data_IF_503872339957
#
_entry.id   IF_503872339957
#
_cell.length_a   1.000
_cell.length_b   1.000
_cell.length_c   1.000
_cell.angle_alpha   90.00
_cell.angle_beta   90.00
_cell.angle_gamma   90.00
#
_symmetry.space_group_name_H-M   'P 1'
#
loop_
_entity.id
_entity.type
_entity.pdbx_description
1 polymer ?
#
# COMPACT_ATOMS: atom_id res chain seq x y z
N UNK A 1 16.72 8.38 19.16
CA UNK A 1 16.81 7.67 17.47
C UNK A 1 15.52 7.64 16.99
N UNK A 2 15.04 8.42 16.14
CA UNK A 2 13.70 8.67 15.33
C UNK A 2 13.69 7.17 15.30
N UNK A 3 12.91 5.52 15.87
CA UNK A 3 12.56 4.66 15.18
C UNK A 3 11.06 5.26 13.70
N UNK A 4 11.83 4.87 13.38
CA UNK A 4 10.66 4.92 11.88
C UNK A 4 9.80 4.23 12.17
N UNK A 5 8.73 3.53 12.13
CA UNK A 5 7.62 2.72 12.09
C UNK A 5 8.02 2.01 11.34
N UNK A 6 8.15 0.46 10.91
CA UNK A 6 8.59 -0.34 9.88
C UNK A 6 6.78 -0.33 9.57
N UNK A 7 6.99 -0.09 7.87
CA UNK A 7 6.00 -0.02 6.95
C UNK A 7 6.44 -1.19 5.78
N UNK A 8 5.27 -2.01 5.61
CA UNK A 8 5.41 -2.69 4.16
C UNK A 8 5.85 -2.52 3.05
N UNK A 9 7.17 -2.53 2.40
CA UNK A 9 7.37 -2.58 1.01
C UNK A 9 6.71 -2.32 0.11
N UNK A 10 6.90 -1.41 -0.71
CA UNK A 10 6.30 -0.87 -2.06
C UNK A 10 5.93 -2.39 -2.85
N UNK A 11 7.29 -3.30 -2.97
CA UNK A 11 6.99 -4.43 -3.41
C UNK A 11 6.01 -5.47 -2.50
N UNK A 12 6.21 -5.08 -0.95
CA UNK A 12 5.32 -6.08 -0.13
C UNK A 12 3.65 -5.63 -0.85
N UNK A 13 3.36 -4.27 -0.49
CA UNK A 13 2.00 -3.99 -0.78
C UNK A 13 1.88 -4.68 -2.51
N UNK A 14 2.42 -4.26 -3.12
CA UNK A 14 2.39 -4.85 -4.57
C UNK A 14 1.65 -6.38 -4.94
N UNK A 15 2.70 -7.61 -3.92
CA UNK A 15 2.30 -8.59 -3.59
C UNK A 15 1.28 -9.05 -3.12
N UNK A 16 0.68 -8.21 -2.41
CA UNK A 16 -0.30 -8.25 -1.35
C UNK A 16 -1.55 -8.27 -2.21
N UNK A 17 -1.72 -6.68 -3.25
CA UNK A 17 -2.74 -6.94 -3.46
C UNK A 17 -2.67 -7.72 -4.78
N UNK A 18 -1.79 -8.37 -5.64
CA UNK A 18 -1.89 -9.93 -6.61
C UNK A 18 -2.31 -10.71 -6.12
N UNK A 19 -2.39 -10.73 -4.83
CA UNK A 19 -3.16 -12.03 -4.29
C UNK A 19 -4.42 -11.61 -4.16
N UNK A 20 -5.25 -10.97 -3.96
CA UNK A 20 -6.29 -9.59 -3.40
C UNK A 20 -7.14 -9.60 -4.82
N UNK A 21 -6.47 -8.93 -5.62
CA UNK A 21 -6.89 -8.83 -7.04
C UNK A 21 -7.61 -7.28 -6.30
N UNK A 22 -8.00 -6.59 -7.92
CA UNK A 22 -9.08 -4.95 -7.40
C UNK A 22 -10.44 -5.13 -7.56
N UNK A 23 -11.57 -4.84 -7.05
CA UNK A 23 -12.56 -4.56 -7.26
C UNK A 23 -13.10 -3.41 -7.57
N UNK A 24 -13.76 -2.85 -8.70
CA UNK A 24 -13.86 -1.20 -9.02
C UNK A 24 -14.80 -0.80 -7.94
N UNK A 25 -15.98 -1.63 -7.52
CA UNK A 25 -17.16 -1.54 -6.83
C UNK A 25 -17.05 -2.31 -5.58
N UNK A 26 -18.47 -2.09 -5.19
CA UNK A 26 -18.97 -2.83 -3.91
C UNK A 26 -19.09 -4.52 -4.41
N UNK A 27 -18.96 -5.59 -3.64
CA UNK A 27 -19.11 -6.80 -4.10
C UNK A 27 -19.39 -7.52 -2.54
N UNK A 28 -20.16 -8.76 -2.70
CA UNK A 28 -20.10 -9.74 -1.74
C UNK A 28 -18.85 -10.84 -2.45
N UNK A 29 -18.18 -10.91 -0.81
CA UNK A 29 -16.91 -12.28 -0.76
C UNK A 29 -18.06 -13.71 -0.44
N UNK A 30 -16.89 -14.22 -0.77
CA UNK A 30 -17.66 -15.58 -0.33
C UNK A 30 -18.24 -16.20 1.20
N UNK A 31 -17.96 -15.06 1.97
CA UNK A 31 -18.71 -15.10 3.01
C UNK A 31 -19.98 -14.44 3.31
N UNK A 32 -20.65 -13.34 1.72
CA UNK A 32 -21.83 -12.52 1.71
C UNK A 32 -21.38 -11.39 2.32
N UNK A 33 -20.52 -10.71 2.64
CA UNK A 33 -19.93 -9.65 3.49
C UNK A 33 -20.21 -8.49 2.28
N UNK A 34 -20.32 -7.62 2.05
CA UNK A 34 -20.09 -6.42 1.59
C UNK A 34 -18.55 -6.24 1.48
N UNK A 35 -17.71 -6.02 0.27
CA UNK A 35 -16.47 -5.78 0.16
C UNK A 35 -16.41 -4.62 -1.06
N UNK A 36 -15.09 -3.55 -1.12
CA UNK A 36 -15.23 -2.69 -2.13
C UNK A 36 -13.42 -2.84 -2.46
N UNK A 37 -12.84 -3.49 -3.44
CA UNK A 37 -11.70 -2.42 -3.75
C UNK A 37 -10.45 -3.43 -3.56
N UNK A 38 -9.84 -3.73 -2.33
CA UNK A 38 -8.53 -4.91 -2.38
C UNK A 38 -9.22 -4.86 -0.66
N UNK A 39 -10.30 -6.03 -0.82
CA UNK A 39 -10.59 -7.02 0.48
C UNK A 39 -10.85 -6.04 1.31
N UNK A 40 -11.81 -4.45 1.36
CA UNK A 40 -12.21 -3.55 2.20
C UNK A 40 -13.60 -3.73 2.80
N UNK A 41 -13.76 -3.95 4.07
CA UNK A 41 -14.94 -4.17 4.55
C UNK A 41 -15.16 -3.22 5.95
N UNK A 42 -16.57 -3.20 5.98
CA UNK A 42 -17.19 -2.28 7.27
C UNK A 42 -16.27 -2.18 8.75
N UNK A 43 -15.85 -3.15 8.84
CA UNK A 43 -15.23 -3.62 9.81
C UNK A 43 -13.70 -3.01 9.94
N UNK A 44 -13.03 -2.47 9.02
CA UNK A 44 -11.74 -2.22 8.70
C UNK A 44 -12.08 -0.47 8.77
N UNK A 45 -13.49 0.11 8.89
CA UNK A 45 -14.13 1.81 8.96
C UNK A 45 -14.38 2.09 8.03
N UNK A 46 -14.56 3.21 7.48
CA UNK A 46 -15.05 3.87 6.47
C UNK A 46 -14.60 4.11 5.18
N UNK A 47 -15.33 3.53 3.94
CA UNK A 47 -16.52 3.81 3.59
C UNK A 47 -16.93 2.59 4.06
N UNK A 48 -18.43 2.04 4.16
CA UNK A 48 -19.32 1.28 4.39
C UNK A 48 -19.60 0.57 2.94
N UNK A 49 -19.05 -0.57 2.60
CA UNK A 49 -19.52 -0.75 1.02
C UNK A 49 -20.82 -1.62 0.95
N UNK A 50 -21.85 -1.15 1.82
CA UNK A 50 -23.11 -1.81 1.85
C UNK A 50 -23.61 -0.42 1.36
N UNK A 51 -23.07 0.84 1.76
CA UNK A 51 -23.90 2.22 1.42
C UNK A 51 -23.32 2.30 -0.18
N UNK A 52 -22.20 2.26 -0.89
CA UNK A 52 -21.56 2.18 -1.89
C UNK A 52 -22.56 2.42 -3.61
N UNK A 53 -22.06 3.30 -4.18
CA UNK A 53 -22.83 2.71 -5.68
C UNK A 53 -22.68 1.37 -6.12
N UNK A 54 -23.72 0.81 -6.37
CA UNK A 54 -23.49 -0.59 -6.84
C UNK A 54 -23.18 -0.95 -8.76
N UNK A 55 -22.50 -2.14 -8.70
CA UNK A 55 -22.06 -2.14 -10.48
C UNK A 55 -20.66 -1.42 -10.41
N UNK A 56 -20.32 -1.79 -11.91
CA UNK A 56 -19.20 -1.12 -12.76
C UNK A 56 -19.58 0.19 -12.33
N UNK A 57 -18.43 1.33 -11.85
CA UNK A 57 -18.48 2.36 -12.21
C UNK A 57 -18.08 3.30 -13.79
N UNK A 58 -18.76 4.06 -14.11
CA UNK A 58 -18.43 4.78 -15.32
C UNK A 58 -16.77 5.51 -15.21
N UNK A 59 -16.26 5.71 -14.07
CA UNK A 59 -14.78 5.80 -14.22
C UNK A 59 -14.22 5.08 -13.53
N UNK A 60 -13.60 4.27 -14.52
CA UNK A 60 -12.29 2.63 -14.05
C UNK A 60 -11.34 2.86 -13.09
N UNK A 61 -10.88 4.22 -13.47
CA UNK A 61 -9.52 4.85 -12.90
C UNK A 61 -9.39 5.31 -11.33
N UNK A 62 -10.74 6.16 -11.47
CA UNK A 62 -10.90 6.85 -10.24
C UNK A 62 -10.98 5.92 -8.55
N UNK A 63 -12.02 4.90 -9.14
CA UNK A 63 -12.22 4.00 -8.55
C UNK A 63 -11.26 3.10 -8.10
N UNK A 64 -10.27 2.57 -8.68
CA UNK A 64 -9.22 1.57 -8.53
C UNK A 64 -8.12 3.03 -7.83
N UNK A 65 -8.11 4.48 -8.01
CA UNK A 65 -7.17 4.78 -7.39
C UNK A 65 -7.83 5.32 -5.57
N UNK A 66 -9.47 5.05 -5.83
CA UNK A 66 -10.06 5.15 -4.22
C UNK A 66 -9.62 3.39 -3.52
N UNK A 67 -9.98 2.31 -4.19
CA UNK A 67 -9.03 1.26 -3.35
C UNK A 67 -8.17 1.11 -3.07
N UNK A 68 -7.12 1.50 -3.63
CA UNK A 68 -5.68 1.48 -3.32
C UNK A 68 -5.52 2.53 -2.29
N UNK A 69 -6.12 4.19 -1.91
CA UNK A 69 -6.00 4.56 -1.28
C UNK A 69 -6.72 4.16 -0.06
N UNK A 70 -8.33 3.56 0.04
CA UNK A 70 -8.76 2.73 1.45
C UNK A 70 -7.68 1.33 1.78
N UNK A 71 -6.98 0.74 0.58
CA UNK A 71 -5.95 -0.76 0.77
C UNK A 71 -4.64 0.39 1.53
N UNK A 72 -4.32 1.59 1.79
CA UNK A 72 -3.01 1.95 2.10
C UNK A 72 -3.65 2.36 3.84
N UNK A 73 -5.09 2.66 3.86
CA UNK A 73 -5.32 2.86 5.67
C UNK A 73 -5.70 1.86 6.12
N UNK A 74 -6.41 0.87 5.74
CA UNK A 74 -6.40 -0.97 5.76
C UNK A 74 -5.41 -1.25 6.32
N UNK A 75 -4.08 -1.06 5.70
CA UNK A 75 -2.97 -2.17 5.97
C UNK A 75 -2.28 -1.57 7.44
N UNK A 76 -2.21 -0.35 7.61
CA UNK A 76 -1.77 0.18 8.70
C UNK A 76 -2.38 -0.17 9.86
N UNK A 77 -3.32 -1.32 10.03
CA UNK A 77 -3.89 -1.58 11.22
C UNK A 77 -3.50 -2.73 11.53
N UNK A 78 -3.09 -3.67 10.37
CA UNK A 78 -2.28 -5.04 10.38
C UNK A 78 -0.83 -4.93 10.73
N UNK A 79 -0.72 -3.88 9.95
CA UNK A 79 1.00 -3.74 10.58
C UNK A 79 1.07 -3.31 11.68
N UNK A 80 0.40 -2.46 12.36
CA UNK A 80 0.58 -2.39 13.64
C UNK A 80 0.75 -3.71 14.62
N UNK A 81 -0.72 -4.52 14.36
CA UNK A 81 -0.51 -6.25 14.38
C UNK A 81 0.60 -6.89 14.74
N UNK A 82 1.10 -6.77 13.12
CA UNK A 82 2.42 -7.92 13.46
C UNK A 82 3.68 -7.08 14.29
N UNK A 83 3.50 -6.00 13.96
CA UNK A 83 4.41 -5.05 15.21
C UNK A 83 4.07 -5.65 16.62
N UNK A 84 2.83 -5.76 16.72
CA UNK A 84 2.81 -5.79 18.37
C UNK A 84 2.78 -7.74 18.97
N UNK A 85 2.55 -8.71 17.43
CA UNK A 85 2.67 -9.90 18.15
C UNK A 85 4.30 -10.15 17.98
N UNK A 86 4.89 -9.49 17.06
CA UNK A 86 6.52 -9.89 16.26
C UNK A 86 7.59 -9.34 17.65
N UNK A 87 8.24 -10.17 18.87
CA UNK A 87 9.04 -9.08 19.50
C UNK A 87 10.55 -9.79 18.81
N UNK A 88 11.11 -10.53 18.00
CA UNK A 88 12.15 -10.05 17.44
C UNK A 88 12.54 -9.62 16.40
N UNK A 89 13.69 -8.98 15.97
CA UNK A 89 13.72 -8.02 15.09
C UNK A 89 13.69 -8.63 13.45
N UNK A 90 12.83 -8.12 12.68
CA UNK A 90 12.15 -8.37 11.33
C UNK A 90 13.09 -7.92 10.01
N UNK A 91 13.35 -8.81 9.33
CA UNK A 91 13.86 -8.54 7.91
C UNK A 91 12.99 -7.78 7.52
N UNK A 92 12.96 -6.75 6.23
CA UNK A 92 12.32 -6.40 5.69
C UNK A 92 11.20 -7.29 4.91
N UNK A 93 11.66 -8.24 3.92
CA UNK A 93 11.03 -9.31 3.69
C UNK A 93 10.05 -10.09 4.82
N UNK A 94 10.42 -10.01 5.66
CA UNK A 94 9.71 -10.85 6.08
C UNK A 94 8.53 -10.74 7.00
N UNK A 95 8.75 -9.26 7.23
CA UNK A 95 7.22 -8.25 7.76
C UNK A 95 6.42 -8.42 6.67
N UNK A 96 6.57 -8.16 5.41
CA UNK A 96 5.83 -8.26 4.42
C UNK A 96 4.92 -9.12 4.07
N UNK A 97 5.55 -10.70 4.31
CA UNK A 97 5.27 -12.25 4.33
C UNK A 97 4.34 -12.15 5.21
N UNK A 98 4.31 -11.39 6.79
CA UNK A 98 3.49 -11.47 7.64
C UNK A 98 2.56 -10.54 7.86
N UNK A 99 2.62 -9.63 7.53
CA UNK A 99 1.48 -8.34 6.88
C UNK A 99 0.41 -9.05 5.96
N UNK A 100 1.00 -9.77 5.07
CA UNK A 100 0.02 -10.32 3.54
C UNK A 100 -0.14 -11.93 4.24
N UNK A 101 0.41 -12.68 5.46
CA UNK A 101 -0.44 -13.64 5.91
C UNK A 101 -1.62 -13.23 6.94
N UNK A 102 -1.35 -11.84 7.51
CA UNK A 102 -2.26 -11.80 8.58
C UNK A 102 -3.68 -10.76 7.71
N UNK A 103 -3.06 -10.30 6.99
CA UNK A 103 -4.30 -9.96 5.85
C UNK A 103 -5.41 -10.65 5.44
N UNK A 104 -4.86 -12.03 5.20
CA UNK A 104 -5.80 -13.25 4.98
C UNK A 104 -6.69 -13.63 5.62
N UNK A 105 -5.65 -14.18 6.84
CA UNK A 105 -6.17 -15.13 7.98
C UNK A 105 -6.63 -14.44 9.37
N UNK A 106 -6.25 -13.12 9.86
CA UNK A 106 -6.69 -12.30 10.89
C UNK A 106 -5.70 -12.98 12.00
N UNK A 107 -4.73 -13.92 11.84
CA UNK A 107 -4.26 -15.20 12.50
C UNK A 107 -3.15 -14.48 13.51
N UNK A 108 -2.19 -13.75 12.88
CA UNK A 108 -0.85 -13.39 13.75
C UNK A 108 -0.56 -13.54 14.98
N UNK A 109 -2.05 -12.90 15.72
CA UNK A 109 -1.68 -13.48 17.24
C UNK A 109 -1.20 -14.68 17.62
N UNK A 110 -2.00 -15.79 17.19
CA UNK A 110 -2.63 -17.18 17.50
C UNK A 110 -1.94 -18.25 16.52
N UNK A 111 -0.70 -17.54 15.72
CA UNK A 111 -0.58 -18.97 14.73
C UNK A 111 0.70 -19.27 15.66
N UNK A 112 0.70 -20.52 15.21
CA UNK A 112 2.36 -21.13 15.58
C UNK A 112 3.45 -20.76 14.94
N UNK A 113 3.41 -19.71 13.77
CA UNK A 113 4.75 -19.07 12.87
C UNK A 113 4.66 -18.15 14.19
N UNK A 114 3.69 -17.52 14.53
CA UNK A 114 4.41 -16.45 15.35
C UNK A 114 5.26 -16.50 16.73
N UNK A 115 4.60 -18.04 17.50
CA UNK A 115 5.23 -18.54 18.73
C UNK A 115 6.88 -19.35 17.90
N UNK A 116 7.01 -19.90 17.11
CA UNK A 116 8.16 -20.37 16.22
C UNK A 116 9.03 -18.95 15.65
N UNK A 117 8.70 -17.98 15.59
CA UNK A 117 9.44 -16.71 15.44
C UNK A 117 9.80 -16.10 16.39
N UNK A 118 8.92 -15.92 17.45
CA UNK A 118 9.53 -15.22 19.07
C UNK A 118 10.22 -15.76 19.66
N UNK A 119 10.53 -17.69 19.32
CA UNK A 119 11.15 -18.25 19.94
C UNK A 119 13.07 -18.36 19.33
N UNK A 120 13.08 -17.53 17.97
CA UNK A 120 14.26 -17.37 17.05
C UNK A 120 14.26 -18.28 16.03
N UNK A 121 13.03 -19.23 16.15
CA UNK A 121 13.15 -20.12 15.15
C UNK A 121 12.47 -19.98 14.25
N UNK A 122 13.60 -19.13 13.06
CA UNK A 122 12.71 -18.82 11.97
C UNK A 122 12.19 -20.12 10.56
N UNK A 123 12.80 -21.23 10.66
CA UNK A 123 12.21 -22.16 9.65
C UNK A 123 11.42 -22.74 10.27
N UNK A 124 11.15 -22.78 11.32
CA UNK A 124 9.76 -23.81 11.93
C UNK A 124 8.90 -22.56 12.15
N UNK A 125 9.10 -21.27 11.85
CA UNK A 125 8.30 -20.14 11.81
C UNK A 125 7.85 -20.33 10.16
N UNK A 126 8.58 -20.29 9.24
CA UNK A 126 8.29 -19.88 7.76
C UNK A 126 7.68 -22.02 7.75
N UNK A 127 8.07 -23.06 7.98
CA UNK A 127 6.95 -24.05 7.84
C UNK A 127 5.38 -23.77 7.95
N UNK A 128 5.53 -23.17 9.22
CA UNK A 128 4.04 -23.13 10.00
C UNK A 128 3.33 -22.21 8.73
N UNK A 129 3.73 -21.32 8.02
CA UNK A 129 2.93 -20.63 7.32
C UNK A 129 1.65 -21.55 6.55
N UNK A 130 2.48 -22.95 6.16
CA UNK A 130 1.37 -24.21 5.76
C UNK A 130 0.09 -24.90 6.41
N UNK A 131 0.43 -24.57 7.81
CA UNK A 131 -0.17 -24.77 8.52
C UNK A 131 -2.05 -23.97 8.16
N UNK A 132 -1.97 -23.01 7.51
CA UNK A 132 -3.28 -22.18 7.10
C UNK A 132 -3.00 -22.27 5.45
N UNK A 133 -3.18 -23.90 5.31
CA UNK A 133 -3.72 -24.11 3.97
C UNK A 133 -4.86 -24.61 3.18
N UNK A 134 -6.01 -24.27 3.84
CA UNK A 134 -7.64 -24.71 3.76
C UNK A 134 -8.37 -23.38 3.82
N UNK A 135 -9.06 -23.40 2.05
CA UNK A 135 -9.36 -24.42 1.38
C UNK A 135 -7.81 -24.20 0.47
N UNK A 136 -8.12 -25.83 -0.43
CA UNK A 136 -6.50 -25.40 -0.94
C UNK A 136 -6.44 -24.51 -2.28
N UNK A 137 -7.32 -23.77 -2.76
CA UNK A 137 -6.87 -22.47 -3.11
C UNK A 137 -5.87 -21.60 -2.71
N UNK A 138 -6.15 -21.85 -1.42
CA UNK A 138 -4.95 -20.86 -0.82
C UNK A 138 -3.36 -21.15 -0.67
N UNK A 139 -2.97 -22.85 -1.22
CA UNK A 139 -2.07 -23.14 -0.94
C UNK A 139 -1.38 -22.81 -1.69
N UNK A 140 -1.32 -22.20 -2.93
CA UNK A 140 0.00 -21.45 -3.20
C UNK A 140 0.51 -20.11 -2.87
N UNK A 141 -0.87 -18.76 -2.10
CA UNK A 141 -0.51 -18.31 -1.70
C UNK A 141 0.22 -18.38 -0.19
N UNK A 142 0.11 -19.46 0.40
CA UNK A 142 0.94 -19.62 1.55
C UNK A 142 2.04 -20.01 1.33
N UNK A 143 2.49 -20.68 -0.19
CA UNK A 143 3.81 -21.22 -0.56
C UNK A 143 4.54 -19.97 -0.67
N UNK A 144 3.87 -18.85 -1.53
CA UNK A 144 4.61 -17.54 -1.77
C UNK A 144 5.02 -16.85 -0.75
N UNK A 145 4.26 -16.61 0.52
CA UNK A 145 4.67 -15.70 1.34
C UNK A 145 5.05 -16.73 2.47
N UNK A 146 5.49 -18.36 2.61
CA UNK A 146 6.59 -18.84 3.03
C UNK A 146 7.71 -18.60 2.46
N UNK A 147 8.12 -18.41 1.27
CA UNK A 147 9.19 -18.38 0.18
C UNK A 147 9.19 -16.63 0.28
N UNK A 148 8.79 -16.03 0.40
CA UNK A 148 8.84 -14.09 0.69
C UNK A 148 9.45 -14.27 2.12
N UNK A 149 9.02 -14.78 3.07
CA UNK A 149 9.16 -14.36 4.66
C UNK A 149 11.25 -15.54 4.63
N UNK A 150 11.27 -16.63 3.87
CA UNK A 150 12.42 -16.99 3.94
C UNK A 150 13.81 -16.55 3.14
N UNK A 151 13.21 -16.42 1.83
CA UNK A 151 14.43 -16.06 0.88
C UNK A 151 14.08 -14.43 0.45
N UNK A 152 13.05 -13.75 0.95
CA UNK A 152 13.07 -12.24 -0.22
C UNK A 152 12.59 -12.55 -1.39
N UNK A 153 11.78 -13.66 -1.73
CA UNK A 153 11.20 -13.71 -3.58
C UNK A 153 9.87 -13.44 -3.27
N UNK A 154 9.61 -12.01 -4.41
CA UNK A 154 8.26 -11.38 -4.00
C UNK A 154 7.73 -12.54 -5.25
N UNK A 155 6.24 -12.86 -5.04
CA UNK A 155 5.79 -13.37 -6.49
C UNK A 155 5.66 -12.27 -7.43
N UNK A 156 6.01 -12.63 -8.88
CA UNK A 156 5.35 -11.61 -10.16
C UNK A 156 4.40 -11.89 -10.17
N UNK A 157 4.37 -11.22 -11.79
CA UNK A 157 2.85 -11.21 -12.28
C UNK A 157 2.11 -9.84 -12.34
N UNK A 158 0.75 -10.03 -13.05
CA UNK A 158 -0.34 -9.11 -13.29
C UNK A 158 -1.37 -9.08 -12.05
N UNK A 159 -1.61 -7.60 -11.58
CA UNK A 159 -2.59 -7.26 -11.15
C UNK A 159 -3.84 -7.72 -11.55
N UNK A 160 -4.73 -8.38 -11.38
CA UNK A 160 -6.43 -8.16 -12.04
C UNK A 160 -7.42 -7.31 -11.33
N UNK A 161 -7.53 -6.67 -12.35
CA UNK A 161 -9.12 -6.17 -11.85
C UNK A 161 -10.20 -6.52 -12.60
N UNK A 162 -11.23 -7.10 -11.66
CA UNK A 162 -12.37 -7.67 -12.07
C UNK A 162 -13.64 -6.40 -12.54
N UNK A 163 -14.55 -7.03 -12.71
CA UNK A 163 -15.84 -6.58 -12.80
C UNK A 163 -16.78 -6.96 -12.20
N UNK A 164 -17.66 -6.32 -11.51
CA UNK A 164 -18.80 -6.56 -10.59
C UNK A 164 -20.19 -6.44 -11.52
N UNK A 165 -21.32 -7.19 -10.83
CA UNK A 165 -22.57 -6.50 -11.05
C UNK A 165 -23.65 -5.93 -10.37
N UNK A 166 -24.43 -5.07 -10.92
CA UNK A 166 -25.24 -4.20 -9.72
C UNK A 166 -25.48 -5.23 -8.47
N UNK A 167 -25.72 -6.64 -8.42
CA UNK A 167 -26.07 -7.47 -7.47
C UNK A 167 -25.04 -7.75 -6.63
N UNK A 168 -23.75 -7.10 -6.88
CA UNK A 168 -22.68 -7.47 -6.01
C UNK A 168 -21.66 -8.72 -6.65
N UNK A 169 -22.00 -9.21 -7.72
CA UNK A 169 -21.13 -10.69 -8.03
C UNK A 169 -20.23 -10.41 -8.87
N UNK A 170 -19.31 -10.70 -8.69
CA UNK A 170 -17.70 -10.75 -9.06
C UNK A 170 -17.64 -11.44 -10.32
N UNK A 171 -16.86 -11.40 -12.04
CA UNK A 171 -16.83 -12.59 -12.72
C UNK A 171 -14.94 -12.51 -12.16
N UNK A 172 -14.79 -13.59 -12.11
CA UNK A 172 -13.92 -14.14 -12.09
C UNK A 172 -12.95 -14.86 -12.84
N UNK A 173 -14.11 -15.09 -14.22
CA UNK A 173 -13.20 -15.89 -15.07
C UNK A 173 -12.16 -14.95 -16.28
N UNK A 174 -12.46 -13.94 -16.47
CA UNK A 174 -11.68 -12.47 -17.01
C UNK A 174 -11.53 -11.23 -16.34
N UNK A 175 -10.31 -10.86 -16.24
CA UNK A 175 -10.06 -9.48 -15.44
C UNK A 175 -10.03 -8.69 -16.68
N UNK A 176 -11.44 -7.41 -16.37
CA UNK A 176 -11.35 -6.51 -17.53
C UNK A 176 -9.84 -5.31 -17.69
N UNK A 177 -9.23 -5.33 -16.58
CA UNK A 177 -8.16 -5.31 -17.00
C UNK A 177 -6.87 -5.99 -15.98
N UNK A 178 -5.34 -5.65 -16.39
CA UNK A 178 -4.29 -6.47 -15.72
C UNK A 178 -3.41 -4.89 -16.01
N UNK A 179 -2.96 -5.05 -14.42
CA UNK A 179 -2.19 -3.93 -14.46
C UNK A 179 -0.87 -4.57 -14.36
N UNK A 180 0.21 -3.91 -14.74
CA UNK A 180 1.41 -4.03 -14.21
C UNK A 180 2.12 -3.40 -12.80
N UNK A 181 3.35 -4.30 -12.43
CA UNK A 181 3.75 -3.50 -11.15
C UNK A 181 3.47 -2.10 -11.03
N UNK A 182 4.32 -1.94 -12.10
CA UNK A 182 4.43 0.08 -12.42
C UNK A 182 3.09 0.83 -12.31
N UNK A 183 2.37 0.46 -13.19
CA UNK A 183 1.35 1.00 -13.51
C UNK A 183 0.59 0.97 -11.95
N UNK A 184 0.60 0.27 -11.19
CA UNK A 184 0.19 -0.06 -9.79
C UNK A 184 0.81 0.31 -8.26
N UNK A 185 1.53 0.69 -9.18
CA UNK A 185 2.65 1.51 -7.84
C UNK A 185 2.56 3.16 -8.51
N UNK A 186 1.95 3.61 -9.87
CA UNK A 186 1.92 4.75 -9.82
C UNK A 186 0.12 4.80 -9.62
N UNK A 187 -0.34 4.24 -9.48
CA UNK A 187 -1.49 3.91 -8.67
C UNK A 187 -1.97 4.32 -7.11
N UNK A 188 -1.13 3.44 -6.74
CA UNK A 188 -0.68 3.74 -5.02
C UNK A 188 0.06 5.07 -5.14
N UNK A 189 0.77 5.23 -5.30
CA UNK A 189 1.75 6.18 -5.27
C UNK A 189 1.51 7.41 -6.47
N UNK A 190 -0.07 7.82 -6.37
CA UNK A 190 -0.16 9.45 -7.23
C UNK A 190 0.62 10.13 -7.04
N UNK A 191 1.85 10.44 -8.31
CA UNK A 191 2.86 11.60 -8.04
C UNK A 191 2.25 13.03 -7.68
N UNK A 192 2.97 13.84 -6.29
CA UNK A 192 2.37 14.31 -5.80
C UNK A 192 2.33 15.99 -7.22
N UNK A 193 1.16 16.42 -7.36
CA UNK A 193 1.25 17.53 -7.63
C UNK A 193 2.79 18.10 -7.91
N UNK A 194 3.09 18.41 -9.17
CA UNK A 194 4.08 19.56 -9.24
C UNK A 194 4.34 20.96 -7.99
N UNK A 195 4.68 20.79 -7.55
CA UNK A 195 4.54 22.34 -6.84
C UNK A 195 5.83 22.96 -7.10
N UNK A 196 5.73 23.73 -8.01
CA UNK A 196 6.35 24.78 -8.16
C UNK A 196 7.14 25.31 -6.81
N UNK A 197 8.25 25.55 -6.69
CA UNK A 197 9.32 25.83 -5.63
C UNK A 197 8.53 27.30 -5.56
N UNK A 198 8.45 27.61 -3.94
CA UNK A 198 7.62 29.09 -3.88
C UNK A 198 8.70 29.79 -3.95
N UNK A 199 8.29 30.76 -4.86
CA UNK A 199 9.61 31.76 -5.32
C UNK A 199 9.87 32.24 -3.76
N UNK A 200 11.04 32.31 -3.61
CA UNK A 200 11.51 33.54 -2.87
C UNK A 200 10.84 34.17 -3.13
N UNK A 201 11.05 35.42 -1.13
CA UNK A 201 10.40 36.45 -1.97
C UNK A 201 11.68 37.37 -2.38
N UNK A 202 11.46 37.89 -3.31
CA UNK A 202 12.87 38.83 -4.02
C UNK A 202 12.53 39.77 -2.78
N UNK A 203 13.86 40.00 -2.46
CA UNK A 203 14.40 41.56 -1.47
C UNK A 203 13.78 42.30 -2.05
N UNK A 204 13.37 43.29 -1.34
CA UNK A 204 13.00 44.41 -2.12
C UNK A 204 14.42 45.18 -2.80
N UNK A 205 14.57 45.62 -3.91
CA UNK A 205 16.13 46.48 -3.77
C UNK A 205 16.11 47.79 -3.15
N UNK A 206 16.68 48.10 -2.40
CA UNK A 206 17.34 49.05 -0.98
C UNK A 206 16.79 50.19 -2.13
N UNK A 207 15.62 50.57 -1.74
CA UNK A 207 15.06 52.20 -1.52
C UNK A 207 15.18 53.22 -0.77
N UNK A 208 16.22 53.80 -0.51
CA UNK A 208 16.42 55.25 0.00
C UNK A 208 17.47 56.05 -0.66
N UNK A 209 17.92 56.86 0.14
CA UNK A 209 18.98 58.31 -0.40
C UNK A 209 20.23 57.91 -0.29
N UNK A 210 20.60 56.88 0.51
CA UNK A 210 22.01 55.86 0.86
C UNK A 210 22.23 55.48 -0.46
N UNK A 211 21.60 54.71 -1.37
CA UNK A 211 21.65 54.23 -2.46
C UNK A 211 21.80 55.17 -3.64
N UNK A 212 21.55 55.62 -3.64
CA UNK A 212 21.80 56.90 -4.47
C UNK A 212 23.08 57.61 -4.14
N UNK A 213 24.06 58.24 -3.05
CA UNK A 213 25.31 58.51 -2.60
C UNK A 213 26.00 57.66 -3.28
N UNK A 214 26.03 55.77 -3.07
CA UNK A 214 27.05 55.10 -4.08
C UNK A 214 27.14 55.30 -5.30
N UNK A 215 25.98 55.53 -6.13
CA UNK A 215 25.98 55.80 -7.38
C UNK A 215 26.98 56.91 -7.76
N UNK A 216 26.46 58.37 -7.13
CA UNK A 216 27.46 59.69 -7.63
C UNK A 216 28.84 59.50 -7.49
N UNK A 217 29.10 58.85 -5.90
CA UNK A 217 30.85 58.83 -5.42
C UNK A 217 31.48 57.81 -6.96
N UNK A 218 30.76 56.88 -7.36
CA UNK A 218 31.71 55.60 -8.40
C UNK A 218 31.32 56.84 -10.15
N UNK A 219 31.09 57.87 -10.37
CA UNK A 219 31.28 58.49 -11.19
C UNK A 219 32.15 59.89 -11.48
N UNK A 220 32.87 60.15 -10.32
CA UNK A 220 33.82 61.06 -9.96
C UNK A 220 35.20 60.25 -10.31
N UNK A 221 35.62 59.19 -9.85
CA UNK A 221 36.59 58.51 -10.49
C UNK A 221 36.81 57.92 -11.57
N UNK A 222 35.89 57.98 -12.42
CA UNK A 222 35.83 57.76 -14.12
C UNK A 222 35.95 58.96 -15.05
N UNK A 223 36.23 60.04 -14.44
CA UNK A 223 37.05 61.07 -15.37
C UNK A 223 38.43 61.74 -14.41
N UNK A 224 39.10 61.03 -13.94
CA UNK A 224 40.57 61.50 -14.12
C UNK A 224 41.28 61.03 -14.95
#
# INVERSE_FOLDING_TARGET
MHMTAKKMSGRGLLSLVRHEGIVPGPYRDVNQVWTFGIGHTRAAGSPDPATMPRGMPDDLDALIREAFKIFKADIESYEAAVLRAVKVPLAPHEFDALVSFHFNTGGIARAALTRHLNAGDRVAAADAFLNWRRPASILPRREAEQRLFLHGRYPGGTIPVWSVDPAGRVNFRRPVRQLSGDEALALLHPAEPFKPPARKPMRPAPSGWLAQLAAHAANLFRKA
#
